data_IF_865519482340
#
_entry.id   IF_865519482340
#
_cell.length_a   1.000
_cell.length_b   1.000
_cell.length_c   1.000
_cell.angle_alpha   90.00
_cell.angle_beta   90.00
_cell.angle_gamma   90.00
#
_symmetry.space_group_name_H-M   'P 1'
#
loop_
_entity.id
_entity.type
_entity.pdbx_description
1 polymer ?
#
# COMPACT_ATOMS: atom_id res chain seq x y z
N UNK A 1 -3.88 -9.17 -20.68
CA UNK A 1 -4.75 -9.19 -21.27
C UNK A 1 -5.76 -10.67 -21.37
N UNK A 2 -6.49 -10.64 -20.57
CA UNK A 2 -7.73 -12.40 -20.45
C UNK A 2 -8.68 -11.36 -19.60
N UNK A 3 -10.06 -11.88 -19.96
CA UNK A 3 -11.09 -11.71 -19.46
C UNK A 3 -12.06 -12.46 -20.08
N UNK A 4 -12.21 -13.38 -19.46
CA UNK A 4 -13.76 -14.33 -19.60
C UNK A 4 -15.01 -13.60 -19.22
N UNK A 5 -16.44 -14.36 -19.07
CA UNK A 5 -16.87 -14.38 -18.19
C UNK A 5 -16.77 -13.12 -17.35
N UNK A 6 -17.84 -12.62 -16.68
CA UNK A 6 -18.09 -12.05 -15.70
C UNK A 6 -18.53 -12.19 -14.35
N UNK A 7 -17.59 -12.68 -12.98
CA UNK A 7 -17.95 -13.43 -12.04
C UNK A 7 -18.27 -12.62 -11.05
N UNK A 8 -19.40 -12.71 -10.65
CA UNK A 8 -20.11 -12.09 -9.65
C UNK A 8 -19.87 -12.63 -8.35
N UNK A 9 -19.02 -12.08 -7.15
CA UNK A 9 -18.93 -12.23 -5.72
C UNK A 9 -18.94 -11.67 -5.05
N UNK A 10 -20.23 -12.42 -3.78
CA UNK A 10 -20.77 -11.35 -2.88
C UNK A 10 -19.97 -11.64 -1.48
N UNK A 11 -19.18 -10.32 -0.86
CA UNK A 11 -18.67 -10.43 -0.02
C UNK A 11 -19.36 -9.83 1.43
N UNK A 12 -18.96 -9.52 2.66
CA UNK A 12 -19.42 -9.07 3.57
C UNK A 12 -18.21 -8.11 4.35
N UNK A 13 -18.26 -7.00 5.00
CA UNK A 13 -17.61 -5.88 4.98
C UNK A 13 -17.09 -6.84 6.04
N UNK A 14 -17.81 -7.32 7.30
CA UNK A 14 -17.42 -7.66 8.72
C UNK A 14 -16.74 -8.70 8.16
N UNK A 15 -16.67 -9.37 6.96
CA UNK A 15 -16.03 -10.77 7.25
C UNK A 15 -14.94 -10.57 5.32
N UNK A 16 -14.90 -9.41 5.55
CA UNK A 16 -13.96 -9.43 4.24
C UNK A 16 -12.71 -10.29 3.76
N UNK A 17 -11.79 -9.94 4.77
CA UNK A 17 -10.46 -10.65 4.88
C UNK A 17 -11.32 -12.25 4.72
N UNK A 18 -12.17 -13.09 4.96
CA UNK A 18 -12.17 -14.15 4.89
C UNK A 18 -12.70 -14.74 3.83
N UNK A 19 -14.05 -13.92 3.47
CA UNK A 19 -14.71 -13.82 2.04
C UNK A 19 -13.35 -14.02 0.90
N UNK A 20 -12.93 -13.12 0.91
CA UNK A 20 -11.76 -12.82 -0.65
C UNK A 20 -10.75 -13.82 -0.34
N UNK A 21 -10.70 -14.41 0.98
CA UNK A 21 -9.68 -15.65 0.32
C UNK A 21 -10.25 -16.96 -0.14
N UNK A 22 -10.95 -16.63 0.67
CA UNK A 22 -11.90 -18.40 0.35
C UNK A 22 -12.45 -18.28 -1.41
N UNK A 23 -12.96 -17.44 -2.01
CA UNK A 23 -12.90 -16.79 -3.04
C UNK A 23 -11.59 -17.21 -4.12
N UNK A 24 -10.17 -16.85 -3.41
CA UNK A 24 -9.03 -16.73 -4.27
C UNK A 24 -8.71 -18.38 -3.75
N UNK A 25 -8.75 -19.62 -2.79
CA UNK A 25 -8.40 -20.41 -3.08
C UNK A 25 -8.58 -21.35 -4.46
N UNK A 26 -9.66 -21.06 -5.24
CA UNK A 26 -9.87 -21.19 -6.57
C UNK A 26 -8.77 -20.49 -7.42
N UNK A 27 -7.95 -21.19 -8.14
CA UNK A 27 -6.50 -20.57 -8.69
C UNK A 27 -7.32 -19.50 -10.34
N UNK A 28 -8.30 -20.44 -10.43
CA UNK A 28 -8.95 -19.82 -11.47
C UNK A 28 -9.32 -18.76 -11.62
N UNK A 29 -9.96 -18.47 -10.40
CA UNK A 29 -10.94 -16.67 -10.68
C UNK A 29 -9.60 -15.74 -10.84
N UNK A 30 -8.29 -15.91 -11.13
CA UNK A 30 -7.13 -14.56 -11.45
C UNK A 30 -7.49 -14.41 -13.10
N UNK A 31 -8.26 -15.28 -13.71
CA UNK A 31 -8.58 -14.54 -14.60
C UNK A 31 -9.73 -14.51 -15.43
N UNK A 32 -10.72 -14.02 -14.80
CA UNK A 32 -12.12 -13.71 -14.70
C UNK A 32 -11.93 -12.13 -14.08
N UNK A 33 -12.80 -11.52 -15.00
CA UNK A 33 -13.25 -10.29 -14.41
C UNK A 33 -14.25 -10.13 -13.33
N UNK A 34 -14.08 -9.34 -12.19
CA UNK A 34 -14.91 -9.57 -11.10
C UNK A 34 -16.21 -8.90 -11.18
N UNK A 35 -17.35 -8.47 -10.79
CA UNK A 35 -18.52 -7.69 -10.28
C UNK A 35 -18.68 -8.30 -9.18
N UNK A 36 -18.13 -6.97 -7.71
CA UNK A 36 -18.19 -7.22 -6.08
C UNK A 36 -20.07 -7.00 -6.20
N UNK A 37 -20.45 -7.57 -5.05
CA UNK A 37 -21.14 -7.28 -4.25
C UNK A 37 -20.90 -7.11 -2.92
N UNK A 38 -21.55 -6.25 -2.24
CA UNK A 38 -21.94 -6.29 -0.44
C UNK A 38 -22.64 -7.11 -0.24
N UNK A 39 -22.89 -7.51 0.40
CA UNK A 39 -23.96 -8.11 1.17
C UNK A 39 -24.95 -7.30 2.21
N UNK A 40 -26.29 -7.16 1.57
CA UNK A 40 -27.39 -6.35 2.29
C UNK A 40 -26.93 -4.90 1.34
N UNK A 41 -26.11 -4.83 0.77
CA UNK A 41 -25.87 -3.20 0.05
C UNK A 41 -26.74 -2.99 -1.22
N UNK A 42 -27.20 -2.12 -1.51
CA UNK A 42 -28.04 -1.62 -2.95
C UNK A 42 -26.55 -1.03 -3.64
N UNK A 43 -26.33 -1.76 -4.96
CA UNK A 43 -25.03 -1.25 -5.77
C UNK A 43 -25.20 -2.12 -6.55
N UNK A 44 -24.81 -0.90 -7.72
CA UNK A 44 -24.17 -2.18 -9.27
C UNK A 44 -22.74 -1.71 -9.34
N UNK A 45 -21.64 -2.76 -9.38
CA UNK A 45 -20.27 -2.87 -9.49
C UNK A 45 -19.92 -2.25 -11.07
N UNK A 46 -19.42 -1.21 -11.41
CA UNK A 46 -19.20 -0.19 -12.37
C UNK A 46 -17.63 -0.26 -12.64
N UNK A 47 -16.98 -1.08 -11.02
CA UNK A 47 -15.78 -1.24 -10.79
C UNK A 47 -15.28 -0.29 -9.50
N UNK A 48 -16.34 0.20 -8.95
CA UNK A 48 -16.16 1.28 -7.80
C UNK A 48 -16.17 0.21 -6.53
N UNK A 49 -17.10 -0.83 -6.65
CA UNK A 49 -17.43 -1.57 -5.22
C UNK A 49 -15.70 -2.63 -5.24
N UNK A 50 -15.46 -3.12 -7.21
CA UNK A 50 -14.02 -3.93 -6.64
C UNK A 50 -13.14 -3.54 -5.86
N UNK A 51 -13.09 -1.96 -6.65
CA UNK A 51 -12.28 -1.69 -5.31
C UNK A 51 -12.25 -0.90 -4.02
N UNK A 52 -13.06 -0.71 -3.57
CA UNK A 52 -13.30 -0.71 -2.39
C UNK A 52 -13.21 -2.03 -1.41
N UNK A 53 -13.43 -3.42 -2.42
CA UNK A 53 -13.55 -4.51 -1.92
C UNK A 53 -12.13 -5.27 -1.48
N UNK A 54 -10.98 -4.71 -2.68
CA UNK A 54 -9.66 -5.28 -2.36
C UNK A 54 -9.27 -3.90 -1.67
N UNK A 55 -9.30 -2.67 -1.23
CA UNK A 55 -8.98 -1.83 -0.23
C UNK A 55 -9.49 -2.08 1.03
N UNK A 56 -10.44 -2.54 1.35
CA UNK A 56 -11.07 -3.43 2.99
C UNK A 56 -9.94 -4.67 3.01
N UNK A 57 -10.04 -5.53 1.75
CA UNK A 57 -9.19 -6.54 2.28
C UNK A 57 -8.06 -6.27 2.50
N UNK A 58 -6.98 -5.70 2.08
CA UNK A 58 -5.42 -4.95 1.80
C UNK A 58 -5.48 -4.44 3.86
N UNK A 59 -6.67 -3.60 4.02
CA UNK A 59 -6.54 -3.17 5.31
C UNK A 59 -6.81 -4.16 6.50
N UNK A 60 -7.56 -5.43 6.16
CA UNK A 60 -7.69 -6.48 6.78
C UNK A 60 -6.49 -7.46 7.11
N UNK A 61 -5.64 -7.85 5.87
CA UNK A 61 -4.24 -7.99 5.68
C UNK A 61 -3.53 -7.93 6.17
N UNK A 62 -2.88 -6.54 6.51
CA UNK A 62 -1.98 -6.06 6.40
C UNK A 62 -2.45 -5.73 8.29
N UNK A 63 -3.00 -6.04 9.09
CA UNK A 63 -3.32 -6.13 10.32
C UNK A 63 -3.29 -7.52 10.79
N UNK A 64 -3.55 -8.50 10.22
CA UNK A 64 -3.55 -9.92 10.20
C UNK A 64 -2.17 -10.74 9.79
N UNK A 65 -1.16 -10.20 8.56
CA UNK A 65 -0.60 -11.44 7.81
C UNK A 65 1.01 -10.40 7.85
N UNK A 66 0.71 -9.09 8.13
CA UNK A 66 1.85 -8.27 8.02
C UNK A 66 2.29 -7.82 9.57
N UNK A 67 3.29 -7.28 9.36
CA UNK A 67 4.00 -6.24 11.00
C UNK A 67 4.74 -4.80 10.41
N UNK A 68 4.86 -4.05 10.79
CA UNK A 68 5.29 -2.78 11.26
C UNK A 68 4.15 -1.73 10.90
N UNK A 69 4.84 -0.05 10.78
CA UNK A 69 4.04 0.74 10.85
C UNK A 69 3.17 1.46 9.44
N UNK A 70 4.33 1.97 9.28
CA UNK A 70 3.79 2.67 7.49
C UNK A 70 4.01 2.17 6.47
N UNK A 71 4.91 1.28 6.77
CA UNK A 71 5.83 0.20 5.83
C UNK A 71 5.40 -1.41 6.59
N UNK A 72 4.83 -2.29 6.01
CA UNK A 72 4.66 -3.38 6.44
C UNK A 72 5.36 -4.79 5.77
N UNK A 73 6.21 -5.32 6.05
CA UNK A 73 6.61 -7.05 5.47
C UNK A 73 5.40 -8.17 6.57
N UNK A 74 6.03 -9.35 5.37
CA UNK A 74 5.18 -10.21 5.70
C UNK A 74 5.48 -11.00 7.17
N UNK A 75 4.88 -11.26 8.03
CA UNK A 75 5.25 -11.55 9.11
C UNK A 75 3.61 -13.17 9.82
N UNK A 76 3.96 -13.65 10.41
CA UNK A 76 3.50 -14.75 10.86
C UNK A 76 4.13 -15.29 12.31
N UNK A 77 3.42 -15.06 13.68
CA UNK A 77 4.11 -15.51 14.43
C UNK A 77 4.60 -16.98 14.61
N UNK A 78 5.10 -17.68 15.33
CA UNK A 78 5.25 -18.94 15.48
C UNK A 78 4.43 -19.56 15.82
N UNK A 79 3.41 -19.91 16.82
CA UNK A 79 2.20 -20.44 16.75
C UNK A 79 1.25 -20.69 15.86
N UNK A 80 1.45 -19.54 14.64
CA UNK A 80 0.60 -19.44 13.57
C UNK A 80 1.11 -20.19 12.15
N UNK A 81 2.36 -20.30 12.31
CA UNK A 81 3.31 -20.49 11.31
C UNK A 81 2.19 -21.68 10.41
N UNK A 82 1.77 -22.78 10.60
CA UNK A 82 0.83 -23.85 9.79
C UNK A 82 0.00 -22.97 8.96
N UNK A 83 -0.81 -21.35 9.02
CA UNK A 83 -1.27 -20.74 8.55
C UNK A 83 -0.54 -20.05 6.89
N UNK A 84 0.81 -20.81 6.82
CA UNK A 84 1.49 -19.75 5.62
C UNK A 84 1.02 -20.14 4.60
N UNK A 85 0.36 -21.21 4.28
CA UNK A 85 -0.47 -21.59 2.83
C UNK A 85 -1.38 -20.37 2.22
N UNK A 86 -1.53 -19.21 3.84
CA UNK A 86 -2.43 -18.23 3.26
C UNK A 86 -1.75 -17.48 1.96
N UNK A 87 -0.13 -17.38 2.06
CA UNK A 87 0.90 -16.31 1.52
C UNK A 87 0.51 -16.56 0.10
N UNK A 88 0.32 -18.00 -0.98
CA UNK A 88 0.20 -18.20 -2.13
C UNK A 88 -1.17 -17.10 -2.18
N UNK A 89 -2.12 -17.33 -1.71
CA UNK A 89 -3.49 -16.92 -1.85
C UNK A 89 -3.15 -15.13 -1.70
N UNK A 90 -2.51 -14.96 -1.01
CA UNK A 90 -2.21 -13.27 -1.24
C UNK A 90 -1.59 -12.71 -2.57
N UNK A 91 -0.73 -13.24 -2.72
CA UNK A 91 -0.40 -13.17 -4.58
C UNK A 91 -1.03 -13.15 -5.62
N UNK A 92 -1.68 -14.40 -5.12
CA UNK A 92 -3.27 -13.81 -6.54
C UNK A 92 -3.57 -12.57 -6.27
N UNK A 93 -4.15 -12.55 -4.83
CA UNK A 93 -4.95 -11.64 -4.74
C UNK A 93 -4.61 -10.19 -4.93
N UNK A 94 -3.04 -10.29 -5.00
CA UNK A 94 -2.41 -9.14 -5.00
C UNK A 94 -2.12 -8.61 -6.67
N UNK A 95 -1.47 -9.72 -7.68
CA UNK A 95 -1.47 -9.31 -8.63
C UNK A 95 -2.86 -9.47 -9.46
N UNK A 96 -3.84 -9.89 -9.12
CA UNK A 96 -5.34 -9.83 -10.03
C UNK A 96 -6.00 -8.53 -9.13
N UNK A 97 -6.21 -8.06 -7.98
CA UNK A 97 -6.33 -6.74 -7.74
C UNK A 97 -5.67 -5.64 -8.26
N UNK A 98 -4.24 -5.80 -8.50
CA UNK A 98 -3.71 -4.18 -8.96
C UNK A 98 -4.30 -4.62 -10.63
N UNK A 99 -4.24 -5.79 -11.37
CA UNK A 99 -4.63 -5.59 -12.77
C UNK A 99 -6.14 -5.55 -13.10
N UNK A 100 -6.92 -5.31 -11.94
CA UNK A 100 -7.96 -5.43 -12.28
C UNK A 100 -8.89 -3.65 -12.22
N UNK A 101 -8.13 -3.10 -10.90
CA UNK A 101 -8.12 -2.10 -10.22
C UNK A 101 -7.12 -0.83 -10.57
N UNK A 102 -6.16 -1.16 -10.76
CA UNK A 102 -5.11 -0.06 -10.89
C UNK A 102 -4.55 0.10 -9.39
N UNK A 103 -5.31 -0.31 -8.74
CA UNK A 103 -4.46 0.10 -6.81
C UNK A 103 -3.79 -1.54 -6.08
N UNK A 104 -2.40 -0.80 -6.18
CA UNK A 104 -1.64 -1.53 -5.37
C UNK A 104 -1.18 -1.26 -3.84
N UNK A 105 -0.80 -1.98 -3.46
CA UNK A 105 -1.30 -2.01 -1.50
C UNK A 105 0.05 -1.39 -1.34
N UNK A 106 0.04 0.39 -1.44
CA UNK A 106 1.54 0.75 -0.54
C UNK A 106 1.85 0.46 0.68
N UNK A 107 1.05 0.32 1.26
CA UNK A 107 1.72 -0.21 2.92
C UNK A 107 2.64 -1.10 2.71
N UNK A 108 2.95 -2.47 1.49
CA UNK A 108 4.00 -3.28 1.52
C UNK A 108 5.06 -2.97 1.29
N UNK A 109 6.27 -3.39 1.80
CA UNK A 109 7.42 -2.80 2.01
C UNK A 109 8.36 -2.98 0.37
N UNK A 110 8.52 -1.80 0.15
CA UNK A 110 9.16 -2.06 -1.38
C UNK A 110 10.05 -2.86 -1.54
N UNK A 111 11.04 -2.93 -0.51
CA UNK A 111 12.21 -4.47 -0.18
C UNK A 111 11.59 -5.41 -0.16
N UNK A 112 10.33 -5.92 0.10
CA UNK A 112 9.26 -7.05 0.08
C UNK A 112 8.90 -7.31 -1.03
N UNK A 113 8.48 -6.48 -1.41
CA UNK A 113 7.67 -6.18 -3.04
C UNK A 113 9.18 -6.80 -3.69
N UNK A 114 9.94 -6.06 -3.64
CA UNK A 114 11.69 -6.55 -4.32
C UNK A 114 11.61 -7.79 -4.76
N UNK A 115 11.73 -8.32 -3.07
CA UNK A 115 11.73 -9.87 -2.96
C UNK A 115 10.88 -10.88 -3.53
N UNK A 116 9.63 -10.66 -3.61
CA UNK A 116 8.34 -11.15 -3.93
C UNK A 116 8.93 -10.99 -5.66
N UNK A 117 9.07 -10.27 -6.08
CA UNK A 117 9.19 -10.17 -7.67
C UNK A 117 10.44 -10.62 -8.17
N UNK A 118 11.62 -11.15 -7.67
CA UNK A 118 12.89 -11.45 -7.90
C UNK A 118 12.83 -12.91 -7.11
N UNK A 119 12.53 -13.07 -5.67
CA UNK A 119 12.96 -14.24 -5.11
C UNK A 119 13.99 -14.06 -4.38
N UNK A 120 14.76 -12.98 -4.38
CA UNK A 120 15.74 -12.88 -3.59
C UNK A 120 15.72 -11.44 -2.64
N UNK A 121 16.65 -11.70 -1.24
CA UNK A 121 16.29 -10.33 -0.50
C UNK A 121 16.58 -9.23 -1.39
N UNK A 122 16.14 -7.97 -0.95
CA UNK A 122 17.11 -6.82 -1.17
C UNK A 122 18.04 -6.27 -1.26
N UNK A 123 18.89 -5.96 -1.86
CA UNK A 123 20.38 -5.73 -1.45
C UNK A 123 20.69 -3.66 -1.28
N UNK A 124 19.82 -3.70 -1.97
CA UNK A 124 19.77 -1.80 -2.03
C UNK A 124 19.60 -0.99 -0.67
N UNK A 125 20.97 -0.46 -0.23
CA UNK A 125 20.92 -0.16 1.45
C UNK A 125 20.31 1.14 1.47
N UNK A 126 19.77 1.94 0.53
CA UNK A 126 19.24 3.19 0.31
C UNK A 126 18.00 2.72 0.30
N UNK A 127 17.55 2.01 -0.29
CA UNK A 127 15.78 1.44 -0.14
C UNK A 127 15.84 1.32 1.01
N UNK A 128 16.23 0.09 1.52
CA UNK A 128 16.38 -0.86 2.71
C UNK A 128 16.33 0.31 4.38
N UNK A 129 17.26 1.57 4.26
CA UNK A 129 17.45 2.26 5.14
C UNK A 129 15.98 3.09 4.81
N UNK A 130 15.97 3.34 3.86
CA UNK A 130 14.40 4.46 3.70
C UNK A 130 13.25 3.22 4.25
N UNK A 131 13.07 2.56 4.07
CA UNK A 131 11.97 1.45 4.61
C UNK A 131 12.13 0.89 5.83
N UNK A 132 13.04 1.02 6.36
CA UNK A 132 13.44 0.75 8.16
C UNK A 132 13.08 1.61 8.78
N UNK A 133 13.22 2.67 8.29
CA UNK A 133 12.64 4.11 8.80
C UNK A 133 11.10 4.33 8.83
N UNK A 134 10.38 3.79 7.79
CA UNK A 134 9.36 3.60 7.56
C UNK A 134 8.34 2.80 7.84
N UNK A 135 8.84 1.36 8.44
CA UNK A 135 8.59 1.01 9.28
C UNK A 135 8.50 0.55 10.67
N UNK A 136 9.57 1.56 11.37
CA UNK A 136 9.60 1.98 13.14
C UNK A 136 8.61 2.70 13.21
N UNK A 137 7.95 2.71 14.29
CA UNK A 137 7.10 3.96 15.43
C UNK A 137 7.40 5.21 14.83
N UNK A 138 6.62 6.31 14.99
CA UNK A 138 6.87 7.58 14.81
C UNK A 138 8.02 8.56 15.56
N UNK A 139 8.46 8.02 16.75
CA UNK A 139 9.18 8.28 17.83
C UNK A 139 10.49 7.37 17.28
N UNK A 140 10.62 6.47 17.25
CA UNK A 140 12.38 5.80 16.75
C UNK A 140 12.51 6.75 15.40
N UNK A 141 11.79 6.41 14.85
CA UNK A 141 11.96 7.03 13.34
C UNK A 141 12.24 8.01 13.32
N UNK A 142 11.54 9.12 14.46
CA UNK A 142 12.77 10.67 14.28
C UNK A 142 13.70 10.50 15.03
N UNK A 143 13.70 9.68 16.12
CA UNK A 143 15.12 9.77 16.92
C UNK A 143 16.37 9.22 16.00
N UNK A 144 16.03 7.98 14.52
CA UNK A 144 16.95 7.35 13.89
C UNK A 144 16.87 8.65 12.92
N UNK A 145 16.43 8.75 12.55
CA UNK A 145 16.73 10.39 11.58
C UNK A 145 17.68 11.22 12.04
N UNK A 146 17.33 11.98 12.88
CA UNK A 146 18.24 12.76 14.12
C UNK A 146 19.72 12.21 13.96
N UNK A 147 20.25 11.35 14.48
CA UNK A 147 21.10 10.51 14.74
C UNK A 147 21.63 9.78 13.36
N UNK A 148 21.25 10.02 12.25
CA UNK A 148 21.59 9.37 10.61
C UNK A 148 22.32 10.73 10.19
N UNK A 149 21.73 11.77 10.64
CA UNK A 149 21.97 13.29 10.15
C UNK A 149 23.15 14.01 11.06
N UNK A 150 22.98 13.88 12.30
CA UNK A 150 23.94 13.82 13.56
C UNK A 150 23.93 13.32 14.21
N UNK A 151 24.69 12.28 15.15
CA UNK A 151 24.52 11.45 16.15
C UNK A 151 24.83 12.16 17.47
N UNK A 152 25.72 13.59 17.46
CA UNK A 152 26.03 14.01 18.64
C UNK A 152 24.94 14.72 18.95
N UNK A 153 24.22 15.40 17.84
CA UNK A 153 22.68 15.78 18.29
C UNK A 153 21.66 14.95 19.68
N UNK A 154 21.72 13.73 19.87
CA UNK A 154 21.21 13.14 20.34
C UNK A 154 21.63 13.20 22.20
N UNK A 155 20.16 13.90 22.88
CA UNK A 155 20.50 13.48 23.91
C UNK A 155 20.82 12.20 24.49
N UNK A 156 20.97 12.23 26.43
CA UNK A 156 21.36 10.93 26.64
C UNK A 156 19.94 9.91 26.59
N UNK A 157 18.54 10.63 27.06
CA UNK A 157 17.50 10.57 26.82
C UNK A 157 17.12 9.35 25.37
N UNK A 158 17.41 10.26 24.06
CA UNK A 158 17.11 9.77 23.14
C UNK A 158 18.34 8.42 22.67
N UNK A 159 19.25 8.31 23.64
CA UNK A 159 20.40 7.09 22.87
C UNK A 159 19.91 5.85 24.06
N UNK A 160 19.05 6.42 25.13
CA UNK A 160 18.59 5.21 25.62
C UNK A 160 17.11 4.62 24.81
N UNK A 161 16.38 5.52 24.25
CA UNK A 161 15.24 5.11 23.46
C UNK A 161 16.17 4.42 21.99
N UNK A 162 16.81 4.61 21.70
CA UNK A 162 17.73 3.92 20.77
C UNK A 162 18.49 2.71 20.99
N UNK A 163 19.06 2.62 22.21
CA UNK A 163 19.26 1.76 22.76
C UNK A 163 18.32 0.56 22.93
N UNK A 164 17.31 1.09 23.23
CA UNK A 164 15.81 -0.08 23.71
C UNK A 164 15.55 -0.54 22.09
N UNK A 165 15.09 0.57 21.51
CA UNK A 165 14.78 0.12 20.06
C UNK A 165 15.59 -1.04 19.86
N UNK A 166 17.13 -1.51 19.56
CA UNK A 166 17.80 -2.06 18.77
C UNK A 166 18.30 -3.70 20.20
N UNK A 167 17.77 -3.57 21.51
CA UNK A 167 17.02 -4.53 22.12
C UNK A 167 16.03 -5.57 21.36
N UNK A 168 15.20 -4.51 21.37
CA UNK A 168 13.68 -5.04 20.66
C UNK A 168 14.14 -5.89 19.55
N UNK A 169 14.95 -5.03 18.79
CA UNK A 169 15.21 -6.35 17.37
C UNK A 169 16.34 -7.27 17.95
N UNK A 170 16.92 -7.72 19.08
CA UNK A 170 17.69 -8.44 19.44
C UNK A 170 19.02 -8.09 18.50
N UNK A 171 19.30 -6.41 19.10
CA UNK A 171 20.88 -6.07 18.86
C UNK A 171 21.21 -5.54 19.94
N UNK A 172 22.10 -6.18 20.68
CA UNK A 172 22.85 -5.75 22.40
C UNK A 172 23.62 -4.82 21.87
N UNK A 173 24.13 -4.61 20.70
CA UNK A 173 25.63 -3.37 20.71
C UNK A 173 25.13 -1.83 20.95
N UNK A 174 25.71 -1.42 21.94
CA UNK A 174 25.27 0.43 21.82
C UNK A 174 26.06 0.69 20.47
N UNK A 175 24.73 1.53 19.93
CA UNK A 175 25.00 2.42 18.90
C UNK A 175 25.70 3.73 19.03
N UNK A 176 27.08 3.87 18.00
CA UNK A 176 28.06 4.62 18.02
C UNK A 176 27.99 5.52 17.03
N UNK A 177 28.08 6.66 16.98
CA UNK A 177 28.23 8.07 15.71
C UNK A 177 28.88 7.42 14.70
N UNK A 178 30.48 6.94 14.57
CA UNK A 178 31.14 6.25 13.65
C UNK A 178 30.51 4.94 12.80
N UNK A 179 29.54 4.13 13.63
CA UNK A 179 28.83 2.64 13.08
C UNK A 179 27.39 3.03 13.05
N UNK A 180 26.54 3.93 13.44
CA UNK A 180 25.07 3.92 13.91
C UNK A 180 24.42 3.72 12.28
N UNK A 181 25.00 4.18 11.01
CA UNK A 181 24.23 3.80 9.55
C UNK A 181 24.75 2.55 9.12
N UNK A 182 25.45 2.21 9.65
CA UNK A 182 26.11 0.63 9.40
C UNK A 182 24.89 -0.47 9.97
N UNK A 183 24.88 -0.12 11.48
CA UNK A 183 23.95 -1.09 12.34
C UNK A 183 22.31 -0.60 11.74
N UNK A 184 22.11 0.34 11.37
CA UNK A 184 20.47 0.69 10.55
C UNK A 184 20.50 -0.25 9.93
N UNK A 185 21.36 0.08 8.24
CA UNK A 185 21.15 -1.36 7.47
C UNK A 185 21.27 -2.56 8.17
N UNK A 186 22.19 -2.97 8.42
CA UNK A 186 22.05 -4.01 9.06
C UNK A 186 20.63 -4.94 9.70
N UNK A 187 20.18 -3.64 10.44
CA UNK A 187 18.99 -3.95 10.89
C UNK A 187 18.08 -4.26 10.09
N UNK A 188 17.78 -3.35 9.10
CA UNK A 188 16.99 -3.28 8.44
C UNK A 188 17.22 -4.83 6.76
N UNK A 189 18.11 -5.14 6.61
CA UNK A 189 18.89 -6.48 5.92
C UNK A 189 17.92 -7.45 6.69
N UNK A 190 18.40 -7.36 8.03
CA UNK A 190 17.68 -8.10 9.15
C UNK A 190 15.92 -8.42 9.00
N UNK A 191 15.60 -7.23 9.09
CA UNK A 191 13.91 -7.28 9.54
C UNK A 191 13.12 -6.79 8.01
N UNK A 192 13.84 -6.74 7.58
CA UNK A 192 13.21 -6.21 6.36
C UNK A 192 13.03 -6.78 5.08
N UNK A 193 14.26 -7.63 4.99
CA UNK A 193 14.73 -8.22 3.70
C UNK A 193 15.20 -9.69 4.20
N UNK A 194 15.24 -10.05 5.05
CA UNK A 194 15.85 -11.48 5.55
C UNK A 194 14.63 -12.82 6.20
N UNK A 195 14.39 -12.17 7.34
CA UNK A 195 13.36 -12.62 7.98
C UNK A 195 11.92 -12.82 6.96
N UNK A 196 11.64 -11.86 6.13
CA UNK A 196 10.57 -12.34 5.94
C UNK A 196 10.67 -12.89 4.50
N UNK A 197 11.79 -13.20 3.91
CA UNK A 197 11.96 -13.56 2.81
C UNK A 197 10.98 -14.86 2.31
N UNK A 198 10.62 -15.79 3.51
CA UNK A 198 10.33 -17.07 3.53
C UNK A 198 8.96 -16.66 2.95
N UNK A 199 8.21 -15.79 3.53
CA UNK A 199 6.89 -15.98 3.31
C UNK A 199 6.61 -15.14 1.89
N UNK A 200 8.00 -13.95 1.55
CA UNK A 200 7.68 -13.26 0.16
C UNK A 200 7.87 -13.96 -0.79
N UNK A 201 8.43 -15.35 -0.63
CA UNK A 201 8.49 -16.68 -1.63
C UNK A 201 7.32 -17.73 -1.60
N UNK A 202 6.72 -17.15 -0.72
CA UNK A 202 4.95 -17.95 -0.63
C UNK A 202 4.37 -17.16 -1.33
N UNK A 203 4.83 -15.75 -0.86
CA UNK A 203 3.52 -14.76 -1.70
C UNK A 203 3.80 -15.05 -3.20
N UNK A 204 4.94 -15.34 -3.69
CA UNK A 204 5.64 -14.95 -5.08
C UNK A 204 4.78 -16.19 -5.93
N UNK A 205 4.67 -17.39 -5.55
CA UNK A 205 3.95 -18.59 -5.45
C UNK A 205 3.34 -18.64 -6.01
N UNK A 206 2.32 -17.71 -5.81
CA UNK A 206 0.37 -16.91 -5.99
C UNK A 206 0.64 -16.16 -7.23
N UNK A 207 1.25 -15.84 -7.74
CA UNK A 207 1.93 -14.87 -8.68
C UNK A 207 1.64 -15.57 -10.11
N UNK A 208 0.68 -15.12 -10.67
CA UNK A 208 0.91 -16.45 -12.57
C UNK A 208 1.72 -15.62 -12.86
N UNK A 209 2.48 -16.84 -13.65
CA UNK A 209 3.65 -16.77 -14.91
C UNK A 209 3.45 -15.86 -15.44
N UNK A 210 2.59 -15.40 -16.13
CA UNK A 210 2.06 -14.29 -17.37
C UNK A 210 2.26 -12.94 -16.79
N UNK A 211 1.65 -13.10 -15.80
CA UNK A 211 1.80 -11.62 -14.41
C UNK A 211 3.15 -11.08 -14.44
N UNK A 212 3.64 -12.39 -14.00
CA UNK A 212 5.12 -12.30 -13.49
C UNK A 212 6.21 -11.85 -14.70
N UNK A 213 5.76 -12.44 -15.92
CA UNK A 213 6.77 -11.98 -17.11
C UNK A 213 6.12 -11.07 -17.80
N UNK A 214 4.65 -10.08 -17.62
CA UNK A 214 4.35 -9.48 -18.08
C UNK A 214 4.60 -7.87 -17.68
N UNK A 215 4.34 -7.80 -16.22
CA UNK A 215 4.83 -6.89 -15.66
C UNK A 215 5.70 -6.89 -14.41
N UNK A 216 5.67 -7.93 -13.43
CA UNK A 216 6.70 -7.95 -12.24
C UNK A 216 7.66 -7.87 -12.26
N UNK A 217 8.42 -8.74 -13.46
CA UNK A 217 10.29 -8.99 -13.28
C UNK A 217 10.79 -8.30 -13.96
N UNK A 218 9.93 -7.03 -14.70
CA UNK A 218 10.82 -6.10 -15.73
C UNK A 218 11.29 -4.72 -14.03
N UNK A 219 10.26 -4.64 -13.13
CA UNK A 219 10.33 -3.33 -11.64
C UNK A 219 11.48 -3.60 -11.34
N UNK A 220 12.32 -2.43 -11.44
CA UNK A 220 13.53 -2.47 -10.75
C UNK A 220 13.27 -1.74 -9.28
N UNK A 221 14.63 -1.51 -8.50
CA UNK A 221 14.42 -0.64 -7.19
C UNK A 221 14.07 0.78 -7.38
N UNK A 222 14.37 1.30 -8.73
CA UNK A 222 14.40 2.40 -9.17
C UNK A 222 12.87 2.36 -9.52
N UNK A 223 12.01 1.73 -10.14
CA UNK A 223 10.87 1.37 -10.77
C UNK A 223 9.81 1.43 -9.76
N UNK A 224 10.01 0.74 -8.85
CA UNK A 224 9.27 0.58 -7.21
C UNK A 224 9.29 1.80 -6.62
N UNK A 225 10.58 2.48 -6.40
CA UNK A 225 11.05 4.15 -6.14
C UNK A 225 9.73 4.63 -6.46
N UNK A 226 9.98 5.10 -8.00
CA UNK A 226 8.85 5.99 -8.61
C UNK A 226 7.46 5.48 -8.44
N UNK A 227 7.03 4.19 -8.61
CA UNK A 227 5.41 3.81 -8.14
C UNK A 227 5.43 4.18 -7.04
N UNK A 228 5.64 4.17 -6.09
CA UNK A 228 5.37 4.39 -4.21
C UNK A 228 5.59 5.65 -4.82
N UNK A 229 6.09 6.30 -4.94
CA UNK A 229 5.90 7.76 -5.00
C UNK A 229 5.15 8.25 -5.89
N UNK A 230 4.42 7.61 -6.82
CA UNK A 230 3.12 7.65 -7.87
C UNK A 230 2.24 7.71 -6.64
N UNK A 231 1.89 6.94 -6.36
CA UNK A 231 0.93 5.70 -5.60
C UNK A 231 0.67 6.52 -3.72
N UNK A 232 1.40 7.14 -3.64
CA UNK A 232 1.69 7.93 -2.16
C UNK A 232 0.93 9.00 -2.53
N UNK A 233 0.02 9.46 -1.28
CA UNK A 233 -0.98 10.72 -2.19
C UNK A 233 -0.24 11.63 -0.66
N UNK A 234 -0.07 13.23 -1.20
CA UNK A 234 -0.06 14.52 -1.29
C UNK A 234 -0.87 15.49 -1.37
N UNK A 235 -1.02 16.35 -0.81
CA UNK A 235 -2.27 17.05 -0.84
C UNK A 235 -2.21 17.70 -2.47
N UNK A 236 -1.01 18.02 -2.88
CA UNK A 236 -0.42 18.59 -4.27
C UNK A 236 -1.04 17.71 -5.39
N UNK A 237 -0.56 16.39 -5.09
CA UNK A 237 -1.00 15.43 -5.97
C UNK A 237 -2.57 14.98 -6.24
N UNK A 238 -2.92 15.41 -4.99
CA UNK A 238 -4.12 14.74 -5.02
C UNK A 238 -5.79 16.18 -5.84
N UNK A 239 -4.68 17.30 -6.04
CA UNK A 239 -5.38 18.37 -5.94
C UNK A 239 -4.94 18.31 -7.73
N UNK A 240 -4.09 17.72 -7.72
CA UNK A 240 -3.61 17.48 -9.95
C UNK A 240 -4.81 16.86 -10.47
N UNK A 241 -4.96 15.72 -9.51
CA UNK A 241 -6.17 15.06 -9.89
C UNK A 241 -7.49 15.35 -9.81
N UNK A 242 -7.97 16.68 -9.70
CA UNK A 242 -9.27 17.01 -9.31
C UNK A 242 -9.42 17.67 -10.71
N UNK A 243 -10.58 16.90 -11.14
CA UNK A 243 -10.70 17.29 -12.69
C UNK A 243 -12.04 18.15 -12.82
N UNK A 244 -12.33 19.09 -13.68
CA UNK A 244 -14.20 19.50 -13.67
C UNK A 244 -14.73 19.28 -14.35
N UNK A 245 -16.08 18.45 -14.30
CA UNK A 245 -16.69 17.77 -15.16
C UNK A 245 -17.56 18.67 -16.43
N UNK A 246 -16.98 20.14 -16.12
CA UNK A 246 -17.01 20.83 -17.69
C UNK A 246 -16.16 22.28 -17.35
N UNK A 247 -15.53 22.64 -18.61
CA UNK A 247 -14.89 23.99 -19.06
C UNK A 247 -14.87 25.03 -18.14
N UNK A 248 -16.46 25.62 -17.87
CA UNK A 248 -17.15 26.59 -18.04
C UNK A 248 -17.52 26.68 -16.97
N UNK A 249 -17.11 27.52 -15.62
CA UNK A 249 -17.61 27.55 -14.22
C UNK A 249 -18.31 28.74 -14.08
N UNK A 250 -18.94 28.71 -13.27
CA UNK A 250 -20.05 29.55 -13.18
C UNK A 250 -18.57 30.71 -11.88
N UNK A 251 -18.98 31.49 -11.50
CA UNK A 251 -17.81 32.55 -10.09
C UNK A 251 -18.28 31.90 -9.12
N UNK A 252 -19.54 31.37 -8.16
CA UNK A 252 -19.52 30.47 -7.37
C UNK A 252 -19.05 29.26 -7.45
N UNK A 253 -18.95 28.45 -8.25
CA UNK A 253 -18.89 26.83 -8.86
C UNK A 253 -16.95 27.36 -8.68
N UNK A 254 -16.39 28.29 -9.26
CA UNK A 254 -14.57 28.43 -9.47
C UNK A 254 -14.36 28.52 -8.05
N UNK A 255 -15.17 29.57 -6.81
CA UNK A 255 -15.14 29.82 -6.17
C UNK A 255 -15.10 28.68 -4.93
N UNK A 256 -15.69 27.56 -5.08
CA UNK A 256 -16.38 26.73 -4.20
C UNK A 256 -14.74 25.49 -4.56
N UNK A 257 -14.74 25.20 -6.15
CA UNK A 257 -13.37 24.50 -6.16
C UNK A 257 -12.12 25.30 -5.60
N UNK A 258 -11.76 26.34 -5.66
CA UNK A 258 -10.73 27.30 -4.79
C UNK A 258 -10.62 26.39 -3.41
N UNK A 259 -11.83 26.74 -2.59
CA UNK A 259 -12.01 26.58 -1.31
C UNK A 259 -11.71 24.76 -1.15
N UNK A 260 -12.40 23.65 -1.99
CA UNK A 260 -11.84 22.43 -2.09
C UNK A 260 -10.54 22.83 -2.10
N UNK A 261 -10.03 22.87 -3.29
CA UNK A 261 -8.36 22.54 -3.26
C UNK A 261 -7.70 23.15 -1.90
N UNK A 262 -7.84 24.05 -1.51
CA UNK A 262 -7.56 25.20 -0.07
C UNK A 262 -7.67 23.89 1.19
N UNK A 263 -8.73 23.58 1.12
CA UNK A 263 -9.44 22.36 2.08
C UNK A 263 -8.28 21.08 1.75
N UNK A 264 -8.18 20.71 0.89
CA UNK A 264 -7.34 19.54 0.76
C UNK A 264 -5.91 19.83 1.11
N UNK A 265 -5.59 21.45 0.71
CA UNK A 265 -3.95 21.59 0.95
C UNK A 265 -4.05 21.44 2.91
N UNK A 266 -4.82 22.19 3.05
CA UNK A 266 -4.85 22.38 4.66
C UNK A 266 -4.85 20.60 5.82
N UNK A 267 -4.93 19.88 4.58
CA UNK A 267 -4.99 18.37 5.64
C UNK A 267 -3.48 17.44 5.98
N UNK A 268 -3.84 17.63 7.11
CA UNK A 268 -2.39 16.19 7.12
C UNK A 268 -2.43 14.79 6.69
N UNK A 269 -1.70 14.39 7.10
CA UNK A 269 -1.27 12.70 6.01
C UNK A 269 -2.71 12.01 6.06
N UNK A 270 -2.76 11.61 7.18
CA UNK A 270 -4.17 10.50 7.90
C UNK A 270 -5.33 11.39 7.18
N UNK A 271 -5.85 12.46 7.64
CA UNK A 271 -7.35 13.14 6.94
C UNK A 271 -7.68 12.86 5.38
N UNK A 272 -6.15 13.05 5.02
CA UNK A 272 -5.89 12.92 3.32
C UNK A 272 -6.68 11.67 3.21
N UNK A 273 -5.88 10.64 3.65
CA UNK A 273 -5.95 9.04 3.45
C UNK A 273 -7.81 9.24 3.18
N UNK A 274 -8.39 10.05 4.68
CA UNK A 274 -9.63 9.39 4.49
C UNK A 274 -10.56 9.93 3.71
N UNK A 275 -10.43 11.57 3.30
CA UNK A 275 -10.37 11.74 2.18
C UNK A 275 -10.49 11.45 1.20
N UNK A 276 -9.12 10.62 0.71
CA UNK A 276 -9.12 10.32 -0.75
C UNK A 276 -9.95 8.54 -0.63
N UNK A 277 -10.04 7.83 0.25
CA UNK A 277 -11.15 6.85 0.30
C UNK A 277 -12.39 6.93 -0.05
N UNK A 278 -13.19 8.61 0.58
CA UNK A 278 -13.93 8.98 0.48
C UNK A 278 -14.64 9.33 -0.86
N UNK A 279 -13.38 9.71 -1.56
CA UNK A 279 -13.90 9.98 -2.87
C UNK A 279 -13.41 9.07 -3.88
N UNK A 280 -12.68 8.47 -3.79
CA UNK A 280 -12.19 7.25 -4.30
C UNK A 280 -11.97 6.07 -3.91
N UNK A 281 -12.84 5.68 -2.93
CA UNK A 281 -13.16 3.64 -2.66
C UNK A 281 -11.68 3.41 -2.27
N UNK A 282 -10.12 4.13 -2.55
CA UNK A 282 -9.00 3.82 -2.08
C UNK A 282 -7.98 5.13 -1.60
N UNK A 283 -7.64 4.46 -0.52
CA UNK A 283 -6.10 5.00 0.16
C UNK A 283 -4.88 5.47 -0.62
N UNK A 284 -5.02 5.07 -1.99
CA UNK A 284 -3.64 5.36 -2.85
C UNK A 284 -4.56 6.21 -4.33
N UNK A 285 -3.38 6.92 -4.50
CA UNK A 285 -4.06 7.42 -6.04
C UNK A 285 -3.70 6.12 -7.36
N UNK A 286 -4.57 6.43 -8.22
CA UNK A 286 -4.57 5.36 -9.03
C UNK A 286 -3.82 6.16 -10.23
N UNK A 287 -2.87 5.47 -11.13
CA UNK A 287 -2.37 6.18 -12.05
C UNK A 287 -0.77 6.18 -12.03
N UNK A 288 -0.16 5.65 -12.57
CA UNK A 288 1.48 5.97 -12.99
C UNK A 288 1.72 5.43 -14.62
N UNK A 289 2.94 5.68 -14.88
CA UNK A 289 2.89 5.19 -15.94
C UNK A 289 2.95 3.79 -16.39
N UNK A 290 2.77 3.20 -14.85
CA UNK A 290 2.78 1.84 -15.08
C UNK A 290 1.15 1.38 -14.68
N UNK A 291 0.02 2.06 -14.33
CA UNK A 291 -0.96 1.50 -14.34
C UNK A 291 -1.96 2.85 -14.51
N UNK A 292 -2.66 2.03 -14.72
CA UNK A 292 -4.74 3.01 -15.51
C UNK A 292 -4.56 4.32 -14.81
N UNK A 293 -4.87 5.30 -15.10
CA UNK A 293 -4.85 6.89 -14.84
C UNK A 293 -6.28 7.26 -14.10
N UNK A 294 -6.94 6.94 -12.93
CA UNK A 294 -8.03 7.62 -12.43
C UNK A 294 -7.85 9.11 -12.30
N UNK A 295 -8.69 10.13 -12.81
CA UNK A 295 -8.61 11.16 -13.18
C UNK A 295 -9.96 11.65 -11.76
N UNK A 296 -10.04 12.27 -10.83
CA UNK A 296 -11.19 12.73 -9.73
C UNK A 296 -11.99 13.48 -10.34
N UNK A 297 -12.98 13.42 -10.89
CA UNK A 297 -13.96 14.46 -11.13
C UNK A 297 -15.05 15.33 -10.30
N UNK A 298 -15.04 16.53 -10.19
CA UNK A 298 -15.55 17.33 -9.26
C UNK A 298 -16.94 17.67 -9.92
N UNK A 299 -17.93 17.60 -9.92
CA UNK A 299 -19.52 18.35 -10.27
C UNK A 299 -19.39 18.81 -9.02
N UNK A 300 -20.78 20.07 -9.60
CA UNK A 300 -20.97 21.01 -8.86
C UNK A 300 -22.50 20.61 -8.80
N UNK A 301 -23.16 19.99 -7.61
CA UNK A 301 -24.75 19.67 -7.54
C UNK A 301 -25.30 20.46 -5.73
N UNK A 302 -26.47 20.67 -5.77
CA UNK A 302 -27.09 21.33 -4.49
C UNK A 302 -26.93 20.43 -3.20
N UNK A 303 -26.57 19.43 -3.10
CA UNK A 303 -25.90 18.84 -1.88
C UNK A 303 -24.99 17.93 -2.18
N UNK A 304 -23.92 17.23 -1.34
CA UNK A 304 -22.86 16.85 -1.35
C UNK A 304 -23.05 15.23 -1.70
N UNK A 305 -22.84 14.55 -3.03
CA UNK A 305 -23.54 13.41 -3.27
C UNK A 305 -22.32 12.74 -3.58
N UNK A 306 -22.13 11.10 -3.52
CA UNK A 306 -20.80 10.47 -3.56
C UNK A 306 -21.53 9.47 -4.84
N UNK A 307 -20.84 9.97 -6.36
CA UNK A 307 -21.16 9.04 -7.56
C UNK A 307 -19.13 8.57 -7.34
N UNK A 308 -19.58 7.41 -7.35
CA UNK A 308 -18.05 6.78 -7.00
C UNK A 308 -17.61 6.11 -8.28
N UNK A 309 -18.80 6.16 -9.60
CA UNK A 309 -18.76 5.75 -11.30
C UNK A 309 -19.81 6.70 -12.15
N UNK A 310 -18.90 7.34 -12.57
CA UNK A 310 -18.76 7.69 -13.85
C UNK A 310 -17.75 7.57 -14.47
N UNK A 311 -17.41 5.99 -14.92
CA UNK A 311 -15.88 5.78 -16.34
C UNK A 311 -16.64 6.42 -17.68
N UNK A 312 -16.16 7.10 -18.36
CA UNK A 312 -16.39 7.29 -19.86
C UNK A 312 -15.04 6.29 -20.38
#
# INVERSE_FOLDING_TARGET
>A
MFLGDNKELTVRRQSILTDVIQAYEDPQLVGQRLVIRFEGELGQDAGGLTKDSFSAFWDAAFKTYFVGERCCVPFLPIHRFSESSIFPILGRILTHGTALTGVFPIRLCRSSVFSIIHGTPCEDEEMLLSDLLIYLTDFERQVSKTALEDFNKLTPRMINHLTDMFIKFGVSILPKADTFRQLMVNLARSEIAIKPLFLCTQIRQGILSLHMDSFWSILTTSDLKTLYQNLNPTPQTVVDKLQRDKEDLRPQEANTLYYLKDFVYSLNSDDLVLFLVFITGSDVLTGSDVLPRDDIIVTFTSILVRECCVFQ
#
